data_IF_476689569525
#
_entry.id   IF_476689569525
#
_cell.length_a   1.000
_cell.length_b   1.000
_cell.length_c   1.000
_cell.angle_alpha   90.00
_cell.angle_beta   90.00
_cell.angle_gamma   90.00
#
_symmetry.space_group_name_H-M   'P 1'
#
loop_
_entity.id
_entity.type
_entity.pdbx_description
1 polymer ?
#
# COMPACT_ATOMS: atom_id res chain seq x y z
N UNK A 1 -35.46 -20.97 -55.37
CA UNK A 1 -34.52 -19.77 -54.86
C UNK A 1 -35.43 -18.62 -54.99
N UNK A 2 -35.63 -18.00 -53.62
CA UNK A 2 -36.61 -16.60 -53.14
C UNK A 2 -34.88 -16.28 -52.82
N UNK A 3 -34.37 -15.17 -53.04
CA UNK A 3 -33.56 -14.30 -52.68
C UNK A 3 -33.67 -13.75 -50.64
N UNK A 4 -33.15 -13.90 -50.05
CA UNK A 4 -33.42 -12.99 -48.81
C UNK A 4 -32.67 -11.94 -48.81
N UNK A 5 -33.30 -10.67 -48.73
CA UNK A 5 -32.80 -9.39 -49.06
C UNK A 5 -32.55 -9.20 -48.00
N UNK A 6 -31.63 -8.58 -46.96
CA UNK A 6 -31.05 -8.59 -45.47
C UNK A 6 -31.44 -6.59 -45.56
N UNK A 7 -31.92 -6.21 -44.39
CA UNK A 7 -32.81 -5.39 -44.54
C UNK A 7 -31.52 -4.56 -43.58
N UNK A 8 -31.17 -3.04 -44.41
CA UNK A 8 -29.47 -2.56 -43.83
C UNK A 8 -29.95 -1.73 -42.15
N UNK A 9 -31.66 -1.85 -41.95
CA UNK A 9 -32.13 -0.49 -40.99
C UNK A 9 -32.94 -1.53 -39.45
N UNK A 10 -32.16 -2.98 -39.46
CA UNK A 10 -31.98 -3.53 -38.26
C UNK A 10 -30.96 -3.41 -37.40
N UNK A 11 -31.13 -1.47 -36.51
CA UNK A 11 -30.68 -2.00 -34.72
C UNK A 11 -30.36 -3.16 -34.53
N UNK A 12 -29.41 -3.64 -33.66
CA UNK A 12 -29.51 -5.11 -33.21
C UNK A 12 -30.22 -4.55 -31.16
N UNK A 13 -30.89 -5.51 -30.71
CA UNK A 13 -31.84 -5.22 -29.51
C UNK A 13 -30.66 -4.73 -28.19
N UNK A 14 -30.85 -3.75 -27.79
CA UNK A 14 -30.38 -3.14 -26.63
C UNK A 14 -30.34 -4.30 -25.35
N UNK A 15 -28.73 -4.77 -25.29
CA UNK A 15 -28.57 -5.66 -24.11
C UNK A 15 -28.89 -4.38 -22.39
N UNK A 16 -29.97 -4.67 -21.98
CA UNK A 16 -30.58 -4.10 -20.90
C UNK A 16 -30.54 -5.50 -20.17
N UNK A 17 -29.21 -5.31 -19.48
CA UNK A 17 -28.54 -6.11 -18.94
C UNK A 17 -26.79 -6.54 -18.14
N UNK A 18 -26.29 -5.45 -18.49
CA UNK A 18 -25.17 -5.18 -17.45
C UNK A 18 -25.50 -5.20 -15.96
N UNK A 19 -24.51 -6.48 -15.09
CA UNK A 19 -25.00 -6.49 -14.02
C UNK A 19 -24.20 -5.61 -13.32
N UNK A 20 -25.25 -4.33 -12.58
CA UNK A 20 -24.27 -3.37 -11.93
C UNK A 20 -23.68 -3.87 -11.26
N UNK A 21 -22.71 -3.85 -11.10
CA UNK A 21 -21.05 -3.95 -10.22
C UNK A 21 -21.37 -2.76 -8.95
N UNK A 22 -22.56 -2.65 -8.44
CA UNK A 22 -22.67 -2.14 -6.89
C UNK A 22 -23.51 -3.24 -5.92
N UNK A 23 -22.14 -3.47 -4.57
CA UNK A 23 -23.12 -3.33 -3.23
C UNK A 23 -23.67 -4.98 -3.18
N UNK A 24 -22.55 -5.86 -2.99
CA UNK A 24 -22.38 -6.13 -1.67
C UNK A 24 -21.58 -6.24 -0.76
N UNK A 25 -21.57 -5.29 0.14
CA UNK A 25 -20.41 -4.79 1.22
C UNK A 25 -20.83 -5.17 2.58
N UNK A 26 -20.25 -6.48 2.35
CA UNK A 26 -19.63 -6.91 3.79
C UNK A 26 -18.53 -6.45 4.11
N UNK A 27 -17.82 -5.21 4.53
CA UNK A 27 -17.39 -4.75 4.89
C UNK A 27 -16.75 -6.05 6.77
N UNK A 28 -15.79 -6.61 6.23
CA UNK A 28 -14.84 -7.05 6.85
C UNK A 28 -14.47 -6.77 7.70
N UNK A 29 -14.45 -7.34 9.21
CA UNK A 29 -14.00 -6.30 10.49
C UNK A 29 -12.55 -6.28 10.46
N UNK A 30 -12.56 -5.47 10.87
CA UNK A 30 -10.74 -5.03 10.67
C UNK A 30 -10.02 -6.22 11.48
N UNK A 31 -10.80 -6.68 12.70
CA UNK A 31 -10.67 -8.05 13.43
C UNK A 31 -9.53 -9.28 13.05
N UNK A 32 -11.14 -9.19 11.81
CA UNK A 32 -10.90 -10.89 11.33
C UNK A 32 -9.87 -10.55 10.14
N UNK A 33 -9.93 -9.52 9.27
CA UNK A 33 -8.12 -9.24 8.49
C UNK A 33 -6.84 -9.26 9.62
N UNK A 34 -7.13 -8.88 10.48
CA UNK A 34 -5.73 -9.20 11.29
C UNK A 34 -5.21 -10.52 11.78
N UNK A 35 -6.75 -11.42 11.99
CA UNK A 35 -6.58 -12.71 12.40
C UNK A 35 -5.83 -13.50 11.01
N UNK A 36 -6.68 -13.56 10.00
CA UNK A 36 -6.26 -13.63 8.74
C UNK A 36 -4.61 -13.23 8.53
N UNK A 37 -4.11 -12.10 8.23
CA UNK A 37 -2.78 -11.60 8.31
C UNK A 37 -1.91 -12.78 9.48
N UNK A 38 -2.04 -13.00 10.53
CA UNK A 38 -1.48 -13.24 11.72
C UNK A 38 -1.70 -15.24 11.39
N UNK A 39 -2.23 -15.79 10.67
CA UNK A 39 -2.70 -17.12 10.16
C UNK A 39 -1.63 -17.26 8.59
N UNK A 40 -1.97 -16.44 8.06
CA UNK A 40 -0.89 -16.48 6.86
C UNK A 40 0.36 -16.58 7.23
N UNK A 41 1.05 -15.20 8.32
CA UNK A 41 2.51 -15.01 8.65
C UNK A 41 2.74 -16.48 9.67
N UNK A 42 1.83 -16.99 10.11
CA UNK A 42 2.35 -17.99 11.00
C UNK A 42 2.62 -19.36 10.01
N UNK A 43 1.59 -19.79 8.54
CA UNK A 43 1.89 -20.82 8.14
C UNK A 43 2.85 -20.27 7.14
N UNK A 44 2.93 -19.13 6.37
CA UNK A 44 3.53 -18.36 5.22
C UNK A 44 4.72 -17.55 5.49
N UNK A 45 5.33 -17.79 6.52
CA UNK A 45 6.46 -16.42 7.27
C UNK A 45 6.01 -14.59 6.54
N UNK A 46 4.95 -14.67 6.07
CA UNK A 46 4.73 -13.58 5.08
C UNK A 46 2.90 -13.45 5.09
N UNK A 47 2.47 -12.16 4.74
CA UNK A 47 0.96 -12.00 5.24
C UNK A 47 0.77 -10.73 4.03
N UNK A 48 0.03 -10.78 2.89
CA UNK A 48 -0.78 -9.69 2.76
C UNK A 48 -2.06 -9.36 2.53
N UNK A 49 -1.98 -8.14 3.39
CA UNK A 49 -3.51 -7.26 3.23
C UNK A 49 -3.46 -6.34 2.08
N UNK A 50 -4.46 -7.02 1.18
CA UNK A 50 -4.84 -6.22 0.12
C UNK A 50 -6.01 -4.85 0.70
N UNK A 51 -6.00 -4.04 -0.16
CA UNK A 51 -6.65 -2.54 0.12
C UNK A 51 -6.61 -2.39 1.74
N UNK A 52 -5.32 -2.35 2.10
CA UNK A 52 -4.95 -2.19 3.53
C UNK A 52 -5.34 -0.40 3.91
N UNK A 53 -5.98 0.69 2.78
CA UNK A 53 -6.39 1.92 3.14
C UNK A 53 -6.91 2.19 1.58
N UNK A 54 -8.13 2.80 1.74
CA UNK A 54 -8.67 3.51 -0.13
C UNK A 54 -7.62 3.87 -0.44
N UNK A 55 -8.27 3.59 -1.87
CA UNK A 55 -7.68 4.10 -2.69
C UNK A 55 -7.67 5.44 -3.00
N UNK A 56 -8.44 6.15 -2.65
CA UNK A 56 -8.34 7.87 -2.36
C UNK A 56 -7.11 8.42 -1.38
N UNK A 57 -7.04 7.43 -0.49
CA UNK A 57 -6.04 7.67 0.76
C UNK A 57 -4.42 7.53 -0.19
N UNK A 58 -4.56 6.01 -0.75
CA UNK A 58 -3.34 6.20 -1.05
C UNK A 58 -3.06 7.29 -2.36
N UNK A 59 -3.91 7.52 -2.99
CA UNK A 59 -3.53 8.60 -4.20
C UNK A 59 -3.47 9.99 -3.33
N UNK A 60 -3.67 10.89 -2.24
CA UNK A 60 -3.55 11.63 -1.56
C UNK A 60 -2.08 11.16 -0.76
N UNK A 61 -1.79 10.25 0.08
CA UNK A 61 -0.48 10.15 0.35
C UNK A 61 0.31 10.12 -1.15
N UNK A 62 -0.17 9.29 -2.09
CA UNK A 62 1.12 9.87 -3.81
C UNK A 62 1.35 11.23 -3.56
N UNK A 63 0.31 11.85 -3.83
CA UNK A 63 0.87 13.47 -4.02
C UNK A 63 1.24 14.32 -2.77
N UNK A 64 1.23 13.82 -1.78
CA UNK A 64 2.33 14.64 -0.58
C UNK A 64 3.30 14.50 -0.69
N UNK A 65 4.19 12.93 -0.99
CA UNK A 65 5.18 12.10 -1.52
C UNK A 65 5.77 13.17 -2.50
N UNK A 66 4.98 13.45 -4.03
CA UNK A 66 5.87 14.16 -5.04
C UNK A 66 5.62 15.53 -4.70
N UNK A 67 5.00 16.39 -4.05
CA UNK A 67 5.05 17.20 -3.69
C UNK A 67 6.46 17.48 -2.67
N UNK A 68 6.73 16.48 -1.58
CA UNK A 68 8.01 16.51 -1.21
C UNK A 68 9.09 16.67 -1.91
N UNK A 69 8.72 15.19 -2.39
CA UNK A 69 9.90 15.24 -3.83
C UNK A 69 10.56 16.74 -4.55
N UNK A 70 9.42 17.17 -5.03
CA UNK A 70 9.65 18.10 -5.77
C UNK A 70 9.99 19.22 -5.41
N UNK A 71 9.65 19.59 -3.95
CA UNK A 71 10.22 20.27 -2.87
C UNK A 71 11.63 19.74 -2.03
N UNK A 72 12.33 18.91 -2.79
CA UNK A 72 13.48 18.23 -2.22
C UNK A 72 14.11 17.93 -1.53
N UNK A 73 12.72 17.64 -0.39
CA UNK A 73 12.97 17.24 0.67
C UNK A 73 13.52 15.23 1.29
N UNK A 74 13.65 15.06 0.28
CA UNK A 74 13.91 13.75 0.28
C UNK A 74 16.11 13.45 0.68
N UNK A 75 15.62 12.90 0.92
CA UNK A 75 17.49 12.26 1.24
C UNK A 75 18.29 10.91 0.89
N UNK A 76 19.50 11.17 0.26
CA UNK A 76 19.71 9.53 -0.66
C UNK A 76 19.80 8.59 0.93
N UNK A 77 19.29 7.42 1.20
CA UNK A 77 19.19 6.47 2.01
C UNK A 77 20.86 6.06 2.13
N UNK A 78 20.74 6.00 3.03
CA UNK A 78 22.17 5.17 3.87
C UNK A 78 21.93 3.98 4.72
N UNK A 79 22.93 3.22 5.01
CA UNK A 79 22.29 2.11 5.87
C UNK A 79 23.49 1.96 7.08
N UNK A 80 23.13 1.33 8.27
CA UNK A 80 23.69 0.94 9.28
C UNK A 80 23.58 2.11 10.25
N UNK A 81 23.55 1.56 11.86
CA UNK A 81 23.07 2.59 12.78
C UNK A 81 24.00 3.41 13.62
N UNK A 82 23.91 4.30 13.89
CA UNK A 82 24.61 5.95 14.96
C UNK A 82 26.17 5.81 14.31
N UNK A 83 27.28 5.17 14.45
CA UNK A 83 28.67 5.64 14.16
C UNK A 83 28.67 4.50 13.26
N UNK A 84 28.09 3.39 12.57
CA UNK A 84 28.40 3.00 11.17
C UNK A 84 27.47 3.28 10.17
N UNK A 85 27.16 4.31 9.92
CA UNK A 85 25.75 5.11 8.84
C UNK A 85 26.78 5.28 7.60
N UNK A 86 26.82 4.50 6.44
CA UNK A 86 27.44 4.84 5.98
C UNK A 86 26.46 4.59 4.28
N UNK A 87 26.28 5.75 3.52
CA UNK A 87 26.16 5.79 2.06
C UNK A 87 26.38 4.87 1.35
N UNK A 88 26.26 3.71 1.25
CA UNK A 88 26.66 2.67 0.41
C UNK A 88 25.52 2.29 -0.55
N UNK A 89 25.77 3.17 -1.60
CA UNK A 89 25.12 3.39 -2.78
C UNK A 89 25.26 1.54 -3.51
N UNK A 90 26.19 1.31 -3.44
CA UNK A 90 26.03 -0.06 -3.81
C UNK A 90 25.22 -0.86 -3.32
N UNK A 91 24.61 -1.13 -2.33
CA UNK A 91 23.51 -1.23 -1.37
C UNK A 91 22.22 -1.26 -1.81
N UNK A 92 21.64 0.25 -1.50
CA UNK A 92 21.07 0.46 -1.36
C UNK A 92 21.03 2.02 -2.14
N UNK A 93 20.20 2.65 -3.43
CA UNK A 93 20.64 3.95 -4.06
C UNK A 93 19.20 4.77 -4.20
N UNK A 94 18.18 3.93 -3.34
CA UNK A 94 16.82 4.71 -3.09
C UNK A 94 17.14 6.11 -2.20
N UNK A 95 15.82 7.08 -2.24
CA UNK A 95 16.25 8.32 -1.58
C UNK A 95 14.88 8.61 -0.85
N UNK A 96 14.89 8.36 0.41
CA UNK A 96 13.84 8.21 1.68
C UNK A 96 13.42 9.95 2.33
N UNK A 97 12.42 9.84 2.84
CA UNK A 97 12.41 10.89 3.57
C UNK A 97 11.26 10.65 4.89
N UNK A 98 11.98 10.73 6.07
CA UNK A 98 10.98 10.31 7.30
C UNK A 98 9.23 10.48 7.29
N UNK A 99 8.39 10.12 7.55
CA UNK A 99 7.19 11.38 7.88
C UNK A 99 6.81 11.06 9.75
N UNK A 100 6.27 12.05 10.19
CA UNK A 100 5.18 11.63 10.85
C UNK A 100 3.52 11.32 10.96
N UNK A 101 2.79 11.02 11.10
CA UNK A 101 1.38 11.59 11.32
C UNK A 101 0.77 12.89 10.92
N UNK A 102 1.39 13.59 11.62
CA UNK A 102 1.12 14.85 11.68
C UNK A 102 2.14 15.87 10.01
N UNK A 103 2.90 15.15 9.95
CA UNK A 103 3.29 15.45 8.58
C UNK A 103 2.48 14.84 7.17
N UNK A 104 1.45 14.40 7.69
CA UNK A 104 0.71 13.53 6.47
C UNK A 104 -0.22 14.67 5.76
N UNK A 105 -1.29 14.65 4.85
CA UNK A 105 -2.79 14.88 4.55
C UNK A 105 -3.55 14.04 5.80
N UNK A 106 -4.83 14.88 5.95
CA UNK A 106 -5.64 14.19 7.27
C UNK A 106 -6.29 13.28 6.72
N UNK A 107 -6.77 12.74 5.67
CA UNK A 107 -6.80 11.62 5.26
C UNK A 107 -5.99 10.12 5.46
N UNK A 108 -4.87 10.76 5.74
CA UNK A 108 -3.52 10.15 5.59
C UNK A 108 -3.22 9.54 7.29
N UNK A 109 -3.92 10.15 8.13
CA UNK A 109 -3.87 9.89 9.65
C UNK A 109 -4.45 8.26 9.63
N UNK A 110 -5.45 7.43 8.48
CA UNK A 110 -6.04 6.78 7.98
C UNK A 110 -4.83 5.37 8.27
N UNK A 111 -4.23 6.02 7.79
CA UNK A 111 -2.91 4.47 7.40
C UNK A 111 -1.89 4.25 9.19
N UNK A 112 -1.73 5.49 9.53
CA UNK A 112 -1.64 5.45 11.05
C UNK A 112 -2.49 4.97 12.14
N UNK A 113 -3.81 4.78 11.86
CA UNK A 113 -5.38 4.29 12.68
C UNK A 113 -4.83 2.83 12.39
N UNK A 114 -5.11 2.19 11.13
CA UNK A 114 -4.81 0.80 10.92
C UNK A 114 -3.46 0.29 11.44
N UNK A 115 -3.17 0.69 11.27
CA UNK A 115 -1.15 -0.04 12.08
C UNK A 115 -1.40 0.25 13.30
N UNK A 116 -1.69 1.05 13.95
CA UNK A 116 -2.35 1.30 15.43
C UNK A 116 -2.89 0.11 16.22
N UNK A 117 -4.07 0.21 15.25
CA UNK A 117 -4.82 -1.49 15.43
C UNK A 117 -4.66 -2.60 15.23
N UNK A 118 -3.63 -3.09 14.54
CA UNK A 118 -2.53 -4.08 13.87
C UNK A 118 -1.77 -3.95 15.02
N UNK A 119 -1.31 -2.89 15.20
CA UNK A 119 0.01 -3.45 16.65
C UNK A 119 -0.34 -3.82 17.62
N UNK A 120 -1.96 -2.98 18.11
CA UNK A 120 -2.28 -3.61 19.39
C UNK A 120 -2.92 -4.70 19.32
N UNK A 121 -3.32 -5.17 17.94
CA UNK A 121 -3.68 -6.93 17.83
C UNK A 121 -2.49 -8.30 18.24
N UNK A 122 -2.08 -7.68 17.06
CA UNK A 122 -0.25 -8.21 17.20
C UNK A 122 0.43 -8.56 18.19
N UNK A 123 -0.04 -7.34 19.26
CA UNK A 123 0.88 -7.54 20.82
C UNK A 123 0.00 -8.37 21.70
N UNK A 124 -1.38 -7.99 20.84
CA UNK A 124 -2.60 -8.95 22.35
C UNK A 124 -2.28 -10.57 22.16
N UNK A 125 -2.55 -10.79 20.57
CA UNK A 125 -2.95 -12.36 20.15
C UNK A 125 -1.42 -13.05 19.73
N UNK A 126 -0.34 -12.54 19.58
CA UNK A 126 1.20 -13.09 19.32
C UNK A 126 1.91 -12.37 20.47
N UNK A 127 2.17 -11.49 21.44
CA UNK A 127 2.79 -11.30 22.27
C UNK A 127 4.11 -10.85 21.88
N UNK A 128 4.01 -10.30 20.73
CA UNK A 128 5.23 -9.70 20.23
C UNK A 128 6.13 -8.25 20.86
N UNK A 129 5.10 -8.13 22.17
CA UNK A 129 5.55 -6.46 22.43
C UNK A 129 6.47 -5.03 21.35
N UNK A 130 5.50 -4.56 20.31
CA UNK A 130 6.23 -4.00 19.15
C UNK A 130 5.73 -2.55 19.99
N UNK A 131 6.50 -1.50 20.02
CA UNK A 131 6.70 -0.24 20.67
C UNK A 131 6.89 0.60 19.87
N UNK A 132 7.71 0.64 18.93
CA UNK A 132 8.19 2.00 18.20
C UNK A 132 8.28 1.13 16.58
N UNK A 133 7.50 2.34 15.92
CA UNK A 133 7.58 2.08 14.18
C UNK A 133 8.16 3.23 13.67
N UNK A 134 8.94 3.48 13.19
CA UNK A 134 9.57 4.27 11.84
C UNK A 134 9.16 4.37 10.49
N UNK A 135 8.94 5.16 9.95
CA UNK A 135 8.04 5.25 8.87
C UNK A 135 8.43 5.94 7.60
N UNK A 136 8.54 5.83 6.31
CA UNK A 136 9.70 6.64 5.75
C UNK A 136 8.70 7.02 4.08
N UNK A 137 8.74 7.49 3.23
CA UNK A 137 8.73 7.47 1.93
C UNK A 137 10.18 7.08 1.70
N UNK A 138 9.70 6.27 0.49
CA UNK A 138 11.31 5.54 -0.49
C UNK A 138 10.75 6.03 -1.71
N UNK A 139 11.33 6.26 -2.57
CA UNK A 139 11.82 6.64 -4.03
C UNK A 139 12.88 5.95 -4.89
N UNK A 140 12.16 4.99 -5.42
CA UNK A 140 13.74 3.87 -6.15
C UNK A 140 13.59 4.92 -8.12
N UNK A 141 14.43 6.32 -8.19
CA UNK A 141 14.92 6.49 -9.06
C UNK A 141 14.79 5.39 -10.83
N UNK A 142 14.55 5.43 -11.83
CA UNK A 142 14.91 4.64 -12.94
C UNK A 142 16.72 3.91 -12.43
N UNK A 143 17.02 2.56 -12.62
CA UNK A 143 18.30 1.72 -12.07
C UNK A 143 18.08 1.62 -10.49
N UNK A 144 17.68 2.70 -10.04
CA UNK A 144 17.76 1.94 -8.28
C UNK A 144 17.68 0.95 -7.82
N UNK A 145 18.11 0.40 -7.14
CA UNK A 145 18.08 -0.85 -6.49
C UNK A 145 18.30 -1.21 -4.80
N UNK A 146 17.95 -1.94 -4.28
CA UNK A 146 18.22 -2.69 -2.87
C UNK A 146 18.50 -3.89 -3.05
N UNK A 147 20.00 -4.41 -3.01
CA UNK A 147 20.60 -5.75 -2.22
C UNK A 147 19.47 -6.23 -1.79
N UNK A 148 19.91 -7.79 -1.31
CA UNK A 148 19.05 -8.47 -0.52
C UNK A 148 19.97 -8.01 0.32
N UNK A 149 19.15 -8.19 1.79
CA UNK A 149 19.59 -8.00 3.00
C UNK A 149 18.39 -8.40 4.18
N UNK A 150 18.84 -8.56 4.97
CA UNK A 150 17.40 -9.10 6.56
C UNK A 150 17.41 -7.52 7.02
N UNK A 151 16.22 -7.12 7.16
CA UNK A 151 15.98 -5.69 8.59
C UNK A 151 16.09 -6.65 9.83
N UNK A 152 16.68 -5.57 10.43
CA UNK A 152 17.31 -6.02 11.80
C UNK A 152 16.90 -4.99 13.07
#
# INVERSE_FOLDING_TARGET
MRHLQEDPDRRPPQDTGQPNATEVGISIPLEALWEQAVEELLRDDLAVIDAFIPEATVASLREALLQSWDQGEFRRAGIGHQSGFQRNANVRSDHIQWVTREELPADGHLFFDRLDDLTTYLNQTCFLGIRRRELHFAVYPPGAFYQRHLDV
#
